data_IF_710162546252
#
_entry.id   IF_710162546252
#
_cell.length_a   1.000
_cell.length_b   1.000
_cell.length_c   1.000
_cell.angle_alpha   90.00
_cell.angle_beta   90.00
_cell.angle_gamma   90.00
#
_symmetry.space_group_name_H-M   'P 1'
#
loop_
_entity.id
_entity.type
_entity.pdbx_description
1 polymer ?
#
# COMPACT_ATOMS: atom_id res chain seq x y z
N UNK A 1 -8.23 22.60 21.96
CA UNK A 1 -8.34 22.58 20.83
C UNK A 1 -7.29 22.33 19.87
N UNK A 2 -7.18 21.28 19.48
CA UNK A 2 -5.76 20.27 18.72
C UNK A 2 -4.94 21.29 17.06
N UNK A 3 -4.41 22.01 17.61
CA UNK A 3 -4.00 22.72 16.15
C UNK A 3 -2.91 22.08 15.21
N UNK A 4 -3.40 22.04 14.18
CA UNK A 4 -2.08 21.14 13.01
C UNK A 4 -1.27 22.07 13.18
N UNK A 5 -0.68 23.19 13.53
CA UNK A 5 0.74 24.05 14.06
C UNK A 5 1.58 23.40 15.14
N UNK A 6 1.19 22.76 15.70
CA UNK A 6 2.21 22.03 17.22
C UNK A 6 3.17 21.15 16.22
N UNK A 7 4.59 21.52 17.06
CA UNK A 7 5.55 20.59 16.27
C UNK A 7 5.02 19.13 16.74
N UNK A 8 5.74 18.11 15.88
CA UNK A 8 4.87 17.10 16.98
C UNK A 8 6.44 16.30 18.07
N UNK A 9 6.96 16.92 18.40
CA UNK A 9 7.73 16.96 19.77
C UNK A 9 7.01 17.53 20.87
N UNK A 10 5.84 18.08 20.50
CA UNK A 10 5.21 19.16 21.48
C UNK A 10 3.88 17.67 21.81
N UNK A 11 3.79 16.59 21.27
CA UNK A 11 2.29 16.33 21.53
C UNK A 11 2.92 15.32 23.04
N UNK A 12 1.26 15.64 23.42
CA UNK A 12 1.62 14.81 24.98
C UNK A 12 1.28 13.35 24.90
N UNK A 13 1.44 12.27 25.93
CA UNK A 13 1.14 11.17 25.91
C UNK A 13 -0.49 11.02 25.66
N UNK A 14 -1.30 11.67 26.66
CA UNK A 14 -2.87 11.76 26.33
C UNK A 14 -3.09 11.88 25.08
N UNK A 15 -2.58 12.85 24.32
CA UNK A 15 -2.75 13.14 22.94
C UNK A 15 -2.69 11.95 21.74
N UNK A 16 -1.48 11.26 22.10
CA UNK A 16 -0.88 9.94 21.62
C UNK A 16 -1.94 9.07 21.86
N UNK A 17 -2.46 8.48 22.97
CA UNK A 17 -3.16 7.78 23.21
C UNK A 17 -4.59 7.68 22.59
N UNK A 18 -4.56 9.08 22.55
CA UNK A 18 -6.03 9.28 21.60
C UNK A 18 -6.28 9.26 20.20
N UNK A 19 -5.07 9.63 19.58
CA UNK A 19 -4.56 9.19 18.58
C UNK A 19 -4.57 8.19 18.20
N UNK A 20 -4.32 7.34 18.91
CA UNK A 20 -4.04 5.73 18.15
C UNK A 20 -5.46 4.89 18.39
N UNK A 21 -6.03 5.19 19.42
CA UNK A 21 -7.37 4.91 19.39
C UNK A 21 -8.59 4.85 18.80
N UNK A 22 -8.32 6.53 17.75
CA UNK A 22 -8.88 7.05 16.78
C UNK A 22 -8.80 6.06 15.41
N UNK A 23 -7.39 6.10 15.73
CA UNK A 23 -6.89 5.34 14.44
C UNK A 23 -6.89 3.89 14.28
N UNK A 24 -7.25 3.25 15.28
CA UNK A 24 -7.94 1.69 15.81
C UNK A 24 -9.37 1.43 15.52
N UNK A 25 -10.16 2.32 16.04
CA UNK A 25 -11.61 2.56 15.40
C UNK A 25 -12.14 3.59 14.71
N UNK A 26 -12.39 4.02 13.53
CA UNK A 26 -11.97 5.10 13.05
C UNK A 26 -13.88 5.62 12.66
N UNK A 27 -14.37 4.26 12.39
CA UNK A 27 -15.62 4.51 12.12
C UNK A 27 -16.32 4.76 13.71
N UNK A 28 -15.80 4.59 14.46
CA UNK A 28 -16.71 4.91 15.92
C UNK A 28 -16.36 6.25 16.01
N UNK A 29 -15.85 7.13 15.66
CA UNK A 29 -15.07 8.51 15.83
C UNK A 29 -15.54 9.28 14.18
N UNK A 30 -16.87 8.92 14.38
CA UNK A 30 -17.60 9.86 12.73
C UNK A 30 -17.12 9.91 11.65
N UNK A 31 -15.58 9.10 11.25
CA UNK A 31 -14.88 8.90 10.02
C UNK A 31 -15.72 8.37 9.31
N UNK A 32 -16.01 8.86 7.51
CA UNK A 32 -16.32 8.17 6.69
C UNK A 32 -15.98 6.98 6.70
N UNK A 33 -16.79 6.01 5.66
CA UNK A 33 -16.18 4.69 5.48
C UNK A 33 -15.18 4.80 4.29
N UNK A 34 -15.84 5.54 3.34
CA UNK A 34 -14.96 6.50 1.90
C UNK A 34 -13.28 6.80 2.55
N UNK A 35 -13.65 7.16 3.40
CA UNK A 35 -11.90 7.44 3.79
C UNK A 35 -10.66 6.49 4.13
N UNK A 36 -11.46 5.01 3.98
CA UNK A 36 -11.20 4.38 5.42
C UNK A 36 -10.20 3.72 4.01
N UNK A 37 -8.93 2.76 4.25
CA UNK A 37 -7.97 2.96 3.51
C UNK A 37 -8.10 1.33 2.65
N UNK A 38 -8.66 0.37 3.53
CA UNK A 38 -9.42 -1.05 2.99
C UNK A 38 -11.08 -1.12 3.28
N UNK A 39 -11.41 -0.74 2.11
CA UNK A 39 -13.29 -0.65 2.43
C UNK A 39 -13.69 -2.10 1.72
N UNK A 40 -14.65 -2.99 2.38
CA UNK A 40 -15.52 -4.11 1.83
C UNK A 40 -14.58 -5.29 1.23
N UNK A 41 -13.53 -5.49 2.58
CA UNK A 41 -12.82 -6.36 2.62
C UNK A 41 -13.39 -8.10 2.41
N UNK A 42 -12.69 -8.48 1.21
CA UNK A 42 -12.95 -10.08 0.37
C UNK A 42 -13.42 -10.79 1.24
N UNK A 43 -12.86 -11.07 2.02
CA UNK A 43 -13.15 -12.11 3.08
C UNK A 43 -14.21 -12.41 4.66
N UNK A 44 -14.10 -10.79 5.04
CA UNK A 44 -15.16 -10.60 5.96
C UNK A 44 -16.05 -9.53 5.92
N UNK A 45 -16.21 -8.55 4.60
CA UNK A 45 -17.06 -7.96 4.21
C UNK A 45 -16.80 -6.48 4.36
N UNK A 46 -15.88 -6.25 5.73
CA UNK A 46 -15.87 -5.15 6.69
C UNK A 46 -15.12 -3.85 6.50
N UNK A 47 -15.09 -2.91 6.86
CA UNK A 47 -14.63 -1.69 6.25
C UNK A 47 -13.99 -1.08 7.49
N UNK A 48 -12.48 -1.42 7.04
CA UNK A 48 -11.46 -0.95 8.29
C UNK A 48 -10.13 -0.10 7.92
N UNK A 49 -9.69 0.43 8.77
CA UNK A 49 -8.42 1.14 8.56
C UNK A 49 -7.07 0.22 9.09
N UNK A 50 -6.43 -0.48 8.14
CA UNK A 50 -5.49 -1.54 8.32
C UNK A 50 -3.86 -0.64 8.62
N UNK A 51 -3.62 -1.06 9.76
CA UNK A 51 -2.05 -0.67 10.37
C UNK A 51 -0.89 -1.10 9.98
N UNK A 52 0.13 -0.51 9.94
CA UNK A 52 2.00 -1.18 10.36
C UNK A 52 1.31 -2.53 9.25
N UNK A 53 1.76 -3.72 10.55
CA UNK A 53 2.13 -5.41 9.62
C UNK A 53 1.10 -5.72 9.42
N UNK A 54 -0.04 -5.41 9.92
CA UNK A 54 -1.42 -5.76 9.36
C UNK A 54 -1.22 -5.55 7.47
N UNK A 55 -0.46 -4.37 7.27
CA UNK A 55 -1.01 -3.79 6.05
C UNK A 55 -0.12 -4.39 5.24
N UNK A 56 1.08 -5.08 5.39
CA UNK A 56 1.99 -5.93 4.38
C UNK A 56 1.54 -7.58 4.76
N UNK A 57 0.12 -8.38 5.48
CA UNK A 57 0.02 -9.07 6.01
C UNK A 57 -1.14 -9.25 4.98
N UNK A 58 -1.92 -8.25 4.77
CA UNK A 58 -3.29 -8.27 4.05
C UNK A 58 -2.74 -8.10 2.24
N UNK A 59 -1.93 -7.13 2.24
CA UNK A 59 -1.29 -7.18 0.54
C UNK A 59 -0.76 -8.37 0.20
N UNK A 60 -0.10 -9.39 1.59
CA UNK A 60 0.59 -11.01 0.94
C UNK A 60 -0.54 -11.51 0.45
N UNK A 61 -1.52 -11.73 1.29
CA UNK A 61 -3.01 -12.45 1.49
C UNK A 61 -3.67 -11.86 -0.11
N UNK A 62 -3.64 -10.31 -0.48
CA UNK A 62 -4.40 -10.25 -1.72
C UNK A 62 -3.41 -11.17 -2.90
N UNK A 63 -2.64 -10.60 -3.17
CA UNK A 63 -1.66 -11.14 -3.73
C UNK A 63 -1.31 -12.82 -4.08
N UNK A 64 -1.42 -13.40 -3.05
CA UNK A 64 -1.49 -14.70 -3.01
C UNK A 64 -2.87 -15.67 -3.37
N UNK A 65 -3.63 -14.84 -3.01
CA UNK A 65 -5.11 -14.94 -3.32
C UNK A 65 -5.65 -15.18 -4.89
N UNK A 66 -4.77 -13.60 -5.96
CA UNK A 66 -4.90 -13.37 -6.80
C UNK A 66 -3.67 -14.69 -7.78
N UNK A 67 -2.57 -14.84 -7.48
CA UNK A 67 -1.79 -16.36 -7.59
C UNK A 67 -2.13 -17.55 -7.81
N UNK A 68 -3.57 -18.00 -6.76
CA UNK A 68 -3.82 -19.34 -6.50
C UNK A 68 -5.40 -19.06 -7.62
N UNK A 69 -6.09 -17.91 -7.99
CA UNK A 69 -6.61 -17.80 -8.66
C UNK A 69 -6.37 -17.88 -10.44
N UNK A 70 -5.08 -17.94 -10.73
CA UNK A 70 -4.33 -17.40 -11.94
C UNK A 70 -5.04 -16.45 -12.69
N UNK A 71 -5.38 -15.20 -11.86
CA UNK A 71 -5.85 -14.29 -12.72
C UNK A 71 -4.43 -13.48 -13.26
N UNK A 72 -4.58 -12.66 -14.20
CA UNK A 72 -3.53 -12.33 -15.32
C UNK A 72 -2.55 -11.20 -14.59
N UNK A 73 -3.30 -10.36 -13.89
CA UNK A 73 -2.64 -9.55 -13.05
C UNK A 73 -1.72 -10.07 -11.48
N UNK A 74 -2.37 -11.40 -11.02
CA UNK A 74 -1.46 -12.08 -9.37
C UNK A 74 -0.54 -12.89 -10.64
N UNK A 75 -0.46 -13.07 -11.69
CA UNK A 75 0.68 -13.73 -12.56
C UNK A 75 1.41 -12.76 -13.23
N UNK A 76 1.35 -11.40 -13.22
CA UNK A 76 2.16 -10.40 -13.46
C UNK A 76 2.47 -10.00 -11.87
N UNK A 77 2.44 -10.02 -10.94
CA UNK A 77 2.71 -9.82 -9.96
C UNK A 77 3.81 -10.93 -9.31
N UNK A 78 3.47 -12.63 -9.79
CA UNK A 78 4.58 -13.32 -9.69
C UNK A 78 5.64 -13.38 -10.79
N UNK A 79 6.08 -13.10 -11.94
CA UNK A 79 6.35 -11.93 -13.10
C UNK A 79 7.67 -11.12 -11.94
N UNK A 80 7.20 -10.29 -11.47
CA UNK A 80 7.37 -9.06 -11.37
C UNK A 80 7.58 -8.06 -12.42
N UNK A 81 6.54 -8.32 -13.53
CA UNK A 81 6.30 -7.30 -14.44
C UNK A 81 5.37 -6.02 -13.88
N UNK A 82 5.10 -5.18 -14.56
CA UNK A 82 3.84 -4.01 -14.33
C UNK A 82 2.44 -4.80 -14.95
N UNK A 83 1.90 -3.55 -13.67
CA UNK A 83 0.39 -4.77 -13.62
C UNK A 83 -0.59 -3.99 -14.33
N UNK A 84 -0.54 -2.21 -14.37
CA UNK A 84 -1.55 -1.65 -15.03
C UNK A 84 -1.67 -1.62 -16.56
N UNK A 85 -0.75 -2.78 -17.19
CA UNK A 85 -1.16 -2.26 -18.66
C UNK A 85 -0.21 -1.63 -19.09
N UNK A 86 1.11 -0.93 -18.66
CA UNK A 86 1.69 -0.22 -18.87
C UNK A 86 2.67 -0.74 -20.22
N UNK A 87 3.02 -0.06 -21.04
CA UNK A 87 4.01 -0.33 -22.16
C UNK A 87 5.46 -0.73 -21.84
N UNK A 88 5.95 -2.26 -21.72
CA UNK A 88 7.38 -2.23 -21.34
C UNK A 88 8.17 -2.57 -22.54
N UNK A 89 7.30 -2.20 -23.79
CA UNK A 89 8.90 -1.87 -24.83
C UNK A 89 10.33 -1.06 -24.79
N UNK A 90 10.02 -0.34 -24.29
CA UNK A 90 10.77 1.01 -24.06
C UNK A 90 11.01 1.34 -22.24
N UNK A 91 10.01 1.30 -21.11
CA UNK A 91 9.88 1.67 -20.12
C UNK A 91 9.97 0.41 -19.34
N UNK A 92 10.88 0.91 -17.92
CA UNK A 92 11.16 -0.40 -16.86
C UNK A 92 12.22 -1.17 -17.20
N UNK A 93 13.63 -1.10 -18.29
CA UNK A 93 14.75 -1.88 -18.09
C UNK A 93 15.59 -1.42 -17.09
N UNK A 94 15.59 -2.40 -16.66
CA UNK A 94 17.11 -2.68 -15.39
C UNK A 94 18.12 -2.91 -16.47
N UNK A 95 19.13 -2.20 -16.06
CA UNK A 95 20.65 -2.20 -16.53
C UNK A 95 21.69 -0.98 -17.13
N UNK A 96 22.28 -0.71 -17.55
CA UNK A 96 22.69 0.56 -17.95
C UNK A 96 22.47 0.33 -19.54
N UNK A 97 22.22 1.72 -20.23
CA UNK A 97 22.23 1.52 -21.78
C UNK A 97 23.13 1.26 -22.64
N UNK A 98 23.40 0.30 -22.99
CA UNK A 98 24.13 -0.41 -24.13
C UNK A 98 24.52 0.41 -25.16
N UNK A 99 25.51 1.66 -25.27
CA UNK A 99 25.93 2.87 -25.83
C UNK A 99 26.55 1.50 -27.13
N UNK A 100 27.36 1.93 -27.94
CA UNK A 100 28.08 1.70 -28.82
C UNK A 100 29.44 0.92 -28.35
N UNK A 101 29.60 -0.43 -27.90
CA UNK A 101 30.72 -0.91 -27.45
C UNK A 101 32.34 -0.76 -28.55
N UNK A 102 32.84 0.99 -28.32
CA UNK A 102 34.11 0.82 -29.18
C UNK A 102 35.12 -0.08 -28.68
N UNK A 103 36.30 -1.09 -29.71
CA UNK A 103 37.16 -2.05 -29.03
C UNK A 103 38.09 -1.34 -28.66
N UNK A 104 38.34 -1.56 -27.65
CA UNK A 104 39.70 -1.05 -26.70
C UNK A 104 41.15 -1.80 -27.45
N UNK A 105 41.57 -0.81 -28.58
CA UNK A 105 42.78 -0.41 -29.17
C UNK A 105 43.24 -0.66 -27.69
#
# INVERSE_FOLDING_TARGET
METPHNSAGEITSEELERIVTIIQNPTQYKIPTWFLNRQRDITDGKDSQVLANQMESKLREDLERLKKIRAHRGLRHYWGLRVRGQHTKTTGRRGRTVGVSKKKG
#
